data_IF_738694350601
#
_entry.id   IF_738694350601
#
_cell.length_a   1.000
_cell.length_b   1.000
_cell.length_c   1.000
_cell.angle_alpha   90.00
_cell.angle_beta   90.00
_cell.angle_gamma   90.00
#
_symmetry.space_group_name_H-M   'P 1'
#
loop_
_entity.id
_entity.type
_entity.pdbx_description
1 polymer ?
#
# COMPACT_ATOMS: atom_id res chain seq x y z
N UNK A 1 -18.80 12.33 -16.77
CA UNK A 1 -17.82 13.33 -15.77
C UNK A 1 -16.46 12.88 -16.00
N UNK A 2 -15.80 13.94 -16.77
CA UNK A 2 -14.08 13.10 -17.00
C UNK A 2 -13.89 13.32 -16.02
N UNK A 3 -13.42 12.27 -15.19
CA UNK A 3 -12.23 12.44 -13.63
C UNK A 3 -11.13 12.42 -13.66
N UNK A 4 -10.21 13.86 -13.47
CA UNK A 4 -8.87 14.00 -13.41
C UNK A 4 -8.11 12.73 -13.29
N UNK A 5 -6.74 12.48 -14.09
CA UNK A 5 -6.17 11.37 -13.66
C UNK A 5 -5.48 11.49 -12.39
N UNK A 6 -5.77 10.14 -11.97
CA UNK A 6 -5.40 9.84 -10.88
C UNK A 6 -4.08 10.21 -10.23
N UNK A 7 -3.26 9.59 -10.93
CA UNK A 7 -1.88 10.18 -10.63
C UNK A 7 -1.37 11.43 -10.10
N UNK A 8 -1.47 12.24 -11.25
CA UNK A 8 -0.83 13.19 -11.61
C UNK A 8 -1.79 14.20 -10.43
N UNK A 9 -2.91 14.40 -10.16
CA UNK A 9 -4.07 14.77 -9.37
C UNK A 9 -3.22 14.61 -7.61
N UNK A 10 -3.27 13.17 -7.24
CA UNK A 10 -2.62 12.74 -6.13
C UNK A 10 -1.05 12.41 -5.94
N UNK A 11 -0.54 12.58 -6.40
CA UNK A 11 1.14 12.60 -6.24
C UNK A 11 1.71 13.68 -6.80
N UNK A 12 1.07 15.13 -8.02
CA UNK A 12 2.14 15.41 -8.28
C UNK A 12 2.74 15.25 -10.30
N UNK A 13 2.53 14.38 -10.07
CA UNK A 13 3.81 13.26 -10.81
C UNK A 13 3.03 12.58 -12.24
N UNK A 14 3.63 12.16 -13.20
CA UNK A 14 2.90 11.23 -14.07
C UNK A 14 3.21 9.52 -13.58
N UNK A 15 4.30 9.75 -12.49
CA UNK A 15 4.53 8.56 -12.10
C UNK A 15 4.82 8.68 -10.82
N UNK A 16 4.87 7.46 -9.80
CA UNK A 16 4.43 7.92 -8.16
C UNK A 16 5.73 6.68 -7.71
N UNK A 17 6.69 7.13 -6.70
CA UNK A 17 7.72 6.31 -5.85
C UNK A 17 7.18 6.77 -4.60
N UNK A 18 6.55 5.20 -4.15
CA UNK A 18 5.78 5.23 -2.53
C UNK A 18 6.58 4.35 -1.21
N UNK A 19 6.58 5.22 -0.30
CA UNK A 19 7.79 4.66 0.81
C UNK A 19 6.75 4.21 1.94
N UNK A 20 6.97 2.63 2.40
CA UNK A 20 6.27 1.77 3.29
C UNK A 20 6.56 2.32 4.67
N UNK A 21 6.20 2.62 5.97
CA UNK A 21 6.26 3.40 7.01
C UNK A 21 5.72 1.96 7.82
N UNK A 22 6.40 0.57 8.03
CA UNK A 22 6.05 -0.58 8.61
C UNK A 22 5.82 -0.25 9.91
N UNK A 23 4.45 0.26 10.91
CA UNK A 23 4.23 0.22 12.30
C UNK A 23 4.68 -0.89 12.75
N UNK A 24 5.41 -0.61 14.07
CA UNK A 24 5.61 -2.15 15.00
C UNK A 24 4.36 -2.65 15.51
N UNK A 25 4.59 -3.42 16.65
CA UNK A 25 3.40 -3.66 17.38
C UNK A 25 2.98 -3.20 17.61
N UNK A 26 1.43 -2.98 17.43
CA UNK A 26 0.36 -2.17 18.15
C UNK A 26 -0.60 -2.80 19.27
N UNK A 27 -0.93 -2.42 19.97
CA UNK A 27 -2.14 -2.48 21.26
C UNK A 27 -2.82 -3.69 20.68
N UNK A 28 -3.12 -5.01 21.28
CA UNK A 28 -3.51 -6.03 20.97
C UNK A 28 -3.68 -6.74 20.27
N UNK A 29 -2.47 -6.64 19.28
CA UNK A 29 -0.98 -7.66 19.17
C UNK A 29 -0.24 -8.16 19.75
N UNK A 30 -0.16 -10.04 19.80
CA UNK A 30 0.51 -10.45 20.39
C UNK A 30 2.55 -10.18 20.76
N UNK A 31 3.03 -9.28 19.54
CA UNK A 31 3.94 -8.78 19.70
C UNK A 31 4.30 -7.57 20.87
N UNK A 32 2.93 -6.91 20.91
CA UNK A 32 2.91 -5.75 21.64
C UNK A 32 2.89 -6.11 23.36
N UNK A 33 4.20 -5.92 23.98
CA UNK A 33 4.72 -6.07 25.20
C UNK A 33 3.83 -4.45 25.81
N UNK A 34 3.11 -5.06 27.53
CA UNK A 34 2.34 -3.62 28.05
C UNK A 34 3.24 -2.99 28.38
N UNK A 35 3.08 -1.79 27.58
CA UNK A 35 3.85 -0.61 27.57
C UNK A 35 4.90 -0.52 26.74
N UNK A 36 5.33 -1.18 26.05
CA UNK A 36 6.37 -0.99 24.72
C UNK A 36 5.96 -1.66 23.54
N UNK A 37 5.92 -1.31 22.65
CA UNK A 37 6.76 0.15 22.37
C UNK A 37 5.48 1.05 22.73
N UNK A 38 5.58 2.17 23.32
CA UNK A 38 4.62 3.86 23.62
C UNK A 38 4.42 3.60 22.19
N UNK A 39 3.34 4.84 22.38
CA UNK A 39 2.53 5.59 21.38
C UNK A 39 3.83 6.63 20.61
N UNK A 40 4.42 7.26 21.40
CA UNK A 40 5.23 8.14 21.03
C UNK A 40 6.66 7.63 20.73
N UNK A 41 7.06 6.40 20.77
CA UNK A 41 8.13 5.51 20.24
C UNK A 41 7.60 5.40 18.21
N UNK A 42 6.57 5.02 18.35
CA UNK A 42 5.93 4.50 17.52
C UNK A 42 5.50 6.07 16.61
N UNK A 43 5.17 6.93 16.83
CA UNK A 43 5.07 8.03 16.25
C UNK A 43 6.27 8.62 15.51
N UNK A 44 7.39 8.78 16.64
CA UNK A 44 9.32 9.26 16.74
C UNK A 44 9.28 8.35 15.43
N UNK A 45 9.46 7.03 15.65
CA UNK A 45 10.24 6.34 14.61
C UNK A 45 9.50 6.35 13.17
N UNK A 46 8.12 6.77 12.94
CA UNK A 46 7.16 6.63 11.57
C UNK A 46 7.40 8.20 10.94
N UNK A 47 7.39 9.43 12.12
CA UNK A 47 8.24 10.29 11.45
C UNK A 47 9.34 10.80 10.87
N UNK A 48 10.41 10.03 11.71
CA UNK A 48 11.80 10.02 11.43
C UNK A 48 12.34 9.32 10.03
N UNK A 49 11.43 8.19 9.95
CA UNK A 49 11.17 7.06 8.69
C UNK A 49 10.68 8.36 7.32
N UNK A 50 9.46 8.87 7.71
CA UNK A 50 8.95 9.91 6.58
C UNK A 50 9.93 11.21 6.37
N UNK A 51 10.57 11.41 7.19
CA UNK A 51 11.41 12.51 6.94
C UNK A 51 12.41 12.29 5.79
N UNK A 52 13.54 10.96 6.00
CA UNK A 52 14.19 10.44 5.74
C UNK A 52 13.71 9.86 3.62
N UNK A 53 12.23 9.29 3.75
CA UNK A 53 11.74 9.18 2.45
C UNK A 53 11.85 10.85 1.51
N UNK A 54 11.07 11.63 2.64
CA UNK A 54 11.22 13.08 1.99
C UNK A 54 12.07 13.94 1.43
N UNK A 55 12.87 13.85 2.16
CA UNK A 55 14.49 13.66 1.72
C UNK A 55 15.07 13.44 0.42
N UNK A 56 14.64 11.87 0.02
CA UNK A 56 15.40 11.10 -0.77
C UNK A 56 14.85 11.74 -2.37
N UNK A 57 13.57 12.35 -1.61
CA UNK A 57 12.38 13.02 -3.04
C UNK A 57 11.25 11.56 -3.76
N UNK A 58 10.85 10.48 -2.53
CA UNK A 58 9.31 9.76 -2.90
C UNK A 58 8.33 10.58 -3.06
N UNK A 59 7.31 10.36 -3.49
CA UNK A 59 6.16 10.87 -3.75
C UNK A 59 4.85 11.14 -2.89
N UNK A 60 5.25 9.69 -1.91
CA UNK A 60 3.85 9.53 -1.20
C UNK A 60 4.61 8.32 -0.48
N UNK A 61 4.12 8.65 0.82
CA UNK A 61 3.76 7.20 2.22
C UNK A 61 2.70 6.31 2.26
N UNK A 62 3.17 5.08 2.46
CA UNK A 62 2.05 4.35 3.32
C UNK A 62 2.13 3.43 4.93
N UNK A 63 1.37 3.70 5.79
CA UNK A 63 1.56 2.85 6.92
C UNK A 63 0.67 2.14 6.66
N UNK A 64 1.48 0.88 7.07
CA UNK A 64 1.04 -0.60 7.48
C UNK A 64 1.41 -1.06 8.68
N UNK A 65 0.51 -1.72 9.66
CA UNK A 65 0.33 -2.64 10.88
C UNK A 65 1.15 -4.44 10.38
N UNK A 66 2.44 -3.70 9.94
CA UNK A 66 3.05 -5.30 9.23
C UNK A 66 3.38 -6.01 10.70
N UNK A 67 3.71 -5.44 11.72
CA UNK A 67 4.08 -6.48 12.96
C UNK A 67 2.98 -6.60 13.91
N UNK A 68 1.58 -6.94 13.40
CA UNK A 68 0.39 -6.74 14.08
C UNK A 68 0.24 -8.45 13.98
N UNK A 69 1.53 -9.42 13.82
CA UNK A 69 1.06 -10.48 13.76
C UNK A 69 0.95 -12.06 14.57
N UNK A 70 -0.02 -13.08 14.27
CA UNK A 70 -0.78 -13.12 13.05
C UNK A 70 -1.64 -12.29 13.38
N UNK A 71 -2.23 -11.75 11.58
CA UNK A 71 -3.37 -10.39 11.71
C UNK A 71 -4.41 -11.19 11.89
N UNK A 72 -5.51 -10.25 12.18
CA UNK A 72 -6.95 -10.70 12.17
C UNK A 72 -7.39 -10.86 10.66
N UNK A 73 -8.76 -11.39 10.06
CA UNK A 73 -8.98 -11.48 9.04
C UNK A 73 -10.10 -10.54 9.25
N UNK A 74 -10.35 -9.83 7.88
CA UNK A 74 -11.47 -8.78 7.64
C UNK A 74 -11.87 -7.58 8.62
N UNK A 75 -11.29 -7.71 10.03
CA UNK A 75 -11.07 -6.23 10.98
C UNK A 75 -10.78 -6.66 12.39
N UNK A 76 -10.22 -5.43 12.51
CA UNK A 76 -9.28 -5.42 13.67
C UNK A 76 -9.99 -4.61 15.07
N UNK A 77 -9.67 -4.62 15.91
CA UNK A 77 -10.11 -3.72 17.17
C UNK A 77 -10.01 -2.24 16.85
N UNK A 78 -10.79 -1.49 17.98
CA UNK A 78 -10.56 -0.02 18.45
C UNK A 78 -8.80 0.41 18.56
N UNK A 79 -8.70 -0.24 19.29
CA UNK A 79 -7.24 -0.02 19.72
C UNK A 79 -6.26 0.13 18.80
N UNK A 80 -6.60 -0.65 17.28
CA UNK A 80 -5.29 -0.85 16.18
C UNK A 80 -6.06 0.50 15.54
N UNK A 81 -7.15 0.66 15.00
CA UNK A 81 -8.08 1.80 14.40
C UNK A 81 -7.48 3.55 15.21
N UNK A 82 -7.45 3.51 16.63
CA UNK A 82 -7.26 4.61 17.18
C UNK A 82 -5.62 5.03 17.16
N UNK A 83 -4.74 3.77 17.31
CA UNK A 83 -3.19 3.95 17.03
C UNK A 83 -2.73 4.70 15.49
N UNK A 84 -3.58 3.85 15.03
CA UNK A 84 -3.00 4.37 13.22
C UNK A 84 -3.38 5.54 13.19
N UNK A 85 -4.40 5.96 13.44
CA UNK A 85 -4.86 6.95 13.32
C UNK A 85 -4.17 8.18 14.13
N UNK A 86 -3.16 8.49 15.20
CA UNK A 86 -2.49 8.94 16.03
C UNK A 86 -1.86 9.18 15.18
N UNK A 87 -0.90 8.50 14.89
CA UNK A 87 0.39 7.90 14.07
C UNK A 87 0.76 8.69 12.71
N UNK A 88 -0.50 8.08 12.10
CA UNK A 88 -0.78 8.64 10.57
C UNK A 88 -0.93 10.25 10.89
N UNK A 89 -1.62 10.98 11.29
CA UNK A 89 -1.69 12.13 12.04
C UNK A 89 -0.43 12.91 12.21
N UNK A 90 0.21 12.17 12.71
CA UNK A 90 1.48 13.17 13.39
C UNK A 90 2.53 13.05 12.08
N UNK A 91 2.78 11.56 11.18
CA UNK A 91 3.03 12.11 10.23
C UNK A 91 2.92 13.04 8.84
N UNK A 92 1.41 12.96 8.92
CA UNK A 92 0.79 13.85 8.31
C UNK A 92 1.04 15.62 8.38
N UNK A 93 1.47 16.13 9.42
CA UNK A 93 1.81 16.97 10.21
C UNK A 93 2.88 17.14 10.19
N UNK A 94 4.17 16.40 10.19
CA UNK A 94 5.76 16.46 9.99
C UNK A 94 5.93 16.43 8.15
N UNK A 95 5.10 16.15 7.63
CA UNK A 95 5.81 15.52 5.99
C UNK A 95 4.76 16.05 5.29
N UNK A 96 4.81 17.14 4.29
CA UNK A 96 3.51 17.58 3.22
C UNK A 96 3.52 16.31 2.05
N UNK A 97 3.31 15.10 2.48
CA UNK A 97 3.23 14.16 1.33
C UNK A 97 2.09 13.39 1.74
N UNK A 98 1.25 13.04 0.72
CA UNK A 98 0.10 12.12 0.47
C UNK A 98 0.18 10.85 1.35
N UNK A 99 -0.53 10.62 2.02
CA UNK A 99 -0.52 9.25 2.95
C UNK A 99 -1.23 8.16 2.91
N UNK A 100 -1.16 7.04 2.05
CA UNK A 100 -1.89 5.87 1.85
C UNK A 100 -1.62 5.29 3.66
N UNK A 101 -2.98 4.26 3.35
CA UNK A 101 -2.73 3.33 5.07
C UNK A 101 -3.23 1.58 4.26
N UNK A 102 -2.68 1.09 4.91
CA UNK A 102 -3.22 -0.25 4.67
C UNK A 102 -3.62 -0.71 6.17
N UNK A 103 -4.71 -1.57 6.00
CA UNK A 103 -4.86 -2.23 7.58
C UNK A 103 -4.65 -3.67 7.40
N UNK A 104 -3.93 -4.72 7.72
CA UNK A 104 -3.91 -6.27 7.62
C UNK A 104 -4.61 -6.78 8.61
N UNK A 105 -5.21 -8.25 8.34
CA UNK A 105 -5.30 -8.64 6.82
C UNK A 105 -7.04 -8.44 6.40
N UNK A 106 -7.11 -7.31 5.19
CA UNK A 106 -7.72 -7.36 4.44
C UNK A 106 -9.14 -5.95 5.41
N UNK A 107 -8.76 -5.23 6.39
CA UNK A 107 -9.79 -4.21 7.33
C UNK A 107 -10.00 -3.11 6.78
N UNK A 108 -10.50 -3.67 5.30
CA UNK A 108 -10.56 -2.47 4.46
C UNK A 108 -11.18 -0.84 4.75
N UNK A 109 -12.64 -1.30 5.66
CA UNK A 109 -13.44 -0.14 6.27
C UNK A 109 -12.39 1.12 7.55
N UNK A 110 -11.47 0.02 7.92
CA UNK A 110 -10.59 0.72 8.98
C UNK A 110 -9.51 1.29 8.61
N UNK A 111 -9.68 1.23 7.25
CA UNK A 111 -8.08 1.47 6.77
C UNK A 111 -8.64 2.84 6.08
N UNK A 112 -9.98 3.24 5.76
CA UNK A 112 -10.42 3.93 5.25
C UNK A 112 -10.84 4.86 7.06
N UNK A 113 -11.37 4.50 7.80
CA UNK A 113 -11.84 5.00 9.27
C UNK A 113 -10.15 5.99 9.66
N UNK A 114 -9.16 5.48 9.59
CA UNK A 114 -7.81 5.80 9.67
C UNK A 114 -7.57 6.64 9.15
N UNK A 115 -7.36 6.66 7.64
CA UNK A 115 -7.38 7.18 5.92
C UNK A 115 -8.02 8.93 7.08
N UNK A 116 -8.90 8.78 7.05
CA UNK A 116 -10.02 10.21 6.88
C UNK A 116 -9.48 10.33 8.37
N UNK A 117 -9.28 9.64 9.57
CA UNK A 117 -8.78 10.65 10.44
C UNK A 117 -7.58 11.13 10.75
N UNK A 118 -6.83 10.62 10.19
CA UNK A 118 -5.47 11.18 10.31
C UNK A 118 -5.19 12.14 8.97
N UNK A 119 -5.96 12.25 7.77
CA UNK A 119 -5.59 13.08 6.83
C UNK A 119 -5.20 12.55 5.62
N UNK A 120 -5.12 11.11 5.79
CA UNK A 120 -4.77 10.61 4.58
C UNK A 120 -5.53 10.86 3.01
N UNK A 121 -4.76 10.12 1.99
CA UNK A 121 -5.55 10.42 0.82
C UNK A 121 -5.77 9.10 0.02
N UNK A 122 -5.08 8.10 0.28
CA UNK A 122 -5.69 6.96 -0.52
C UNK A 122 -5.77 5.14 0.30
N UNK A 123 -6.08 4.47 0.32
CA UNK A 123 -5.93 3.66 0.84
C UNK A 123 -5.12 2.40 0.14
N UNK A 124 -4.66 1.31 0.63
CA UNK A 124 -4.60 -0.11 0.19
C UNK A 124 -5.19 -1.35 0.70
N UNK A 125 -5.98 -1.72 -0.10
CA UNK A 125 -7.21 -3.01 0.22
C UNK A 125 -6.76 -4.42 -0.40
N UNK A 126 -7.10 -5.28 0.55
CA UNK A 126 -7.30 -6.64 0.06
C UNK A 126 -8.71 -7.13 -0.10
N UNK A 127 -8.56 -8.04 -1.14
CA UNK A 127 -10.16 -9.00 -1.55
C UNK A 127 -11.01 -7.56 -1.78
N UNK A 128 -11.13 -7.22 -2.74
CA UNK A 128 -11.07 -6.22 -3.27
C UNK A 128 -12.35 -6.38 -4.04
N UNK A 129 -12.09 -7.58 -5.17
CA UNK A 129 -12.69 -8.45 -6.46
C UNK A 129 -12.12 -9.96 -6.18
N UNK A 130 -13.20 -11.07 -6.26
CA UNK A 130 -13.06 -12.25 -5.99
C UNK A 130 -12.87 -12.78 -4.65
N UNK A 131 -13.23 -14.10 -3.96
CA UNK A 131 -12.53 -14.50 -3.06
C UNK A 131 -11.25 -15.49 -2.92
N UNK A 132 -10.65 -15.42 -2.18
CA UNK A 132 -9.36 -15.90 -2.14
C UNK A 132 -9.33 -16.63 -1.08
N UNK A 133 -8.20 -17.43 -0.93
CA UNK A 133 -7.64 -18.37 0.71
C UNK A 133 -6.36 -17.95 1.08
N UNK A 134 -6.35 -17.55 1.96
CA UNK A 134 -5.24 -16.49 2.11
C UNK A 134 -4.66 -17.10 4.31
N UNK A 135 -3.26 -16.62 4.75
CA UNK A 135 -3.28 -17.37 5.61
C UNK A 135 -4.09 -17.21 6.79
N UNK A 136 -4.57 -16.12 6.55
CA UNK A 136 -5.70 -15.97 8.10
C UNK A 136 -7.48 -16.33 7.57
N UNK A 137 -7.48 -17.25 6.57
CA UNK A 137 -8.41 -17.55 6.09
C UNK A 137 -8.88 -17.79 4.89
N UNK A 138 -10.36 -17.73 4.55
CA UNK A 138 -11.08 -16.99 3.44
C UNK A 138 -11.32 -15.72 3.49
N UNK A 139 -11.18 -15.60 2.71
CA UNK A 139 -11.14 -13.16 2.03
C UNK A 139 -12.24 -13.45 1.24
N UNK A 140 -13.16 -12.73 1.45
CA UNK A 140 -14.37 -12.71 0.12
C UNK A 140 -14.01 -11.23 -0.22
N UNK A 141 -14.97 -10.79 -1.08
CA UNK A 141 -14.78 -9.81 -1.66
C UNK A 141 -15.25 -8.76 -1.30
N UNK A 142 -15.19 -7.99 -1.16
CA UNK A 142 -15.39 -6.81 -0.40
C UNK A 142 -16.09 -5.13 -0.69
N UNK A 143 -15.96 -5.16 -2.27
CA UNK A 143 -15.96 -3.52 -3.18
C UNK A 143 -16.99 -3.06 -2.81
N UNK A 144 -18.13 -3.97 -2.52
CA UNK A 144 -19.87 -3.20 -2.79
C UNK A 144 -19.89 -2.83 -1.11
N UNK A 145 -19.72 -3.21 -0.01
CA UNK A 145 -19.35 -2.96 1.30
C UNK A 145 -18.70 -1.53 1.43
N UNK A 146 -17.56 -1.84 1.30
CA UNK A 146 -16.34 -0.92 1.29
C UNK A 146 -16.78 0.63 0.80
N UNK A 147 -17.23 0.68 -0.49
CA UNK A 147 -17.50 1.89 -1.18
C UNK A 147 -18.72 2.41 -0.77
N UNK A 148 -19.77 1.90 -0.73
CA UNK A 148 -20.73 2.37 0.62
C UNK A 148 -20.39 2.86 1.69
N UNK A 149 -19.30 2.59 2.34
CA UNK A 149 -18.90 2.52 3.95
C UNK A 149 -18.22 3.84 3.72
N UNK A 150 -17.48 3.69 2.33
CA UNK A 150 -16.53 5.06 2.25
C UNK A 150 -17.61 5.89 1.83
N UNK A 151 -18.26 6.23 1.00
CA UNK A 151 -19.43 6.80 0.48
C UNK A 151 -20.46 7.40 1.75
N UNK A 152 -20.97 6.86 2.57
CA UNK A 152 -21.55 7.31 3.76
C UNK A 152 -20.91 7.88 4.90
N UNK A 153 -19.93 7.84 4.94
CA UNK A 153 -18.96 8.96 5.89
C UNK A 153 -18.58 9.89 5.43
N UNK A 154 -18.58 9.97 4.31
CA UNK A 154 -18.38 11.34 3.01
C UNK A 154 -16.59 11.29 2.63
N UNK A 155 -16.13 10.11 2.09
CA UNK A 155 -14.64 9.69 2.65
C UNK A 155 -14.36 9.52 0.48
N UNK A 156 -15.29 10.19 -0.22
CA UNK A 156 -14.73 9.83 -1.14
C UNK A 156 -13.95 10.09 -1.88
N UNK A 157 -12.84 11.31 -1.23
CA UNK A 157 -11.78 11.87 -1.59
C UNK A 157 -10.41 10.68 -1.23
N UNK A 158 -10.70 9.79 -0.03
CA UNK A 158 -10.02 8.71 -0.60
C UNK A 158 -9.90 7.48 -1.29
N UNK A 159 -8.75 7.58 -2.52
CA UNK A 159 -8.79 6.92 -3.15
C UNK A 159 -8.39 5.46 -2.66
N UNK A 160 -8.78 3.72 -3.33
CA UNK A 160 -8.90 2.91 -3.17
C UNK A 160 -7.84 2.24 -4.08
N UNK A 161 -7.20 1.81 -4.03
CA UNK A 161 -6.22 0.78 -4.46
C UNK A 161 -6.15 -0.51 -4.60
N UNK A 162 -6.85 -1.45 -4.99
CA UNK A 162 -6.93 -2.64 -4.67
C UNK A 162 -5.86 -3.42 -5.44
N UNK A 163 -4.50 -4.46 -4.22
CA UNK A 163 -4.66 -5.54 -4.45
C UNK A 163 -5.03 -6.92 -5.63
N UNK A 164 -4.43 -7.16 -6.20
CA UNK A 164 -5.03 -7.74 -7.30
C UNK A 164 -3.81 -9.31 -7.37
N UNK A 165 -4.93 -10.61 -7.22
CA UNK A 165 -4.06 -11.76 -7.19
C UNK A 165 -2.97 -11.28 -5.79
N UNK A 166 -2.93 -11.39 -4.50
CA UNK A 166 -2.28 -10.82 -3.76
C UNK A 166 -1.43 -11.65 -3.34
N UNK A 167 -0.03 -11.73 -2.88
CA UNK A 167 0.60 -12.37 -2.19
C UNK A 167 0.09 -13.27 -0.93
N UNK A 168 0.70 -14.28 -0.61
CA UNK A 168 0.28 -14.93 0.69
C UNK A 168 -0.93 -15.77 0.69
N UNK A 169 -1.41 -15.96 -0.87
CA UNK A 169 -2.72 -16.48 -0.77
C UNK A 169 -2.82 -17.60 -2.07
N UNK A 170 -3.76 -18.56 -2.30
CA UNK A 170 -4.05 -19.63 -2.93
C UNK A 170 -5.18 -18.78 -3.85
N UNK A 171 -5.15 -18.92 -5.38
CA UNK A 171 -6.10 -18.17 -6.03
C UNK A 171 -6.72 -19.13 -6.81
N UNK A 172 -6.52 -20.73 -6.09
CA UNK A 172 -7.21 -22.01 -6.69
C UNK A 172 -8.67 -22.00 -7.31
N UNK A 173 -9.31 -21.00 -6.38
CA UNK A 173 -11.04 -21.12 -6.36
C UNK A 173 -11.02 -20.10 -7.47
N UNK A 174 -10.39 -19.50 -8.23
CA UNK A 174 -10.45 -18.69 -9.24
C UNK A 174 -9.00 -18.69 -10.22
N UNK A 175 -8.83 -19.72 -10.29
CA UNK A 175 -7.69 -20.45 -11.30
C UNK A 175 -8.17 -19.95 -12.50
N UNK A 176 -9.52 -20.01 -12.93
CA UNK A 176 -9.69 -19.82 -14.46
C UNK A 176 -10.16 -17.97 -14.46
N UNK A 177 -9.27 -17.38 -13.49
CA UNK A 177 -9.99 -16.00 -13.71
C UNK A 177 -8.23 -15.54 -13.82
N UNK A 178 -7.47 -14.93 -14.87
CA UNK A 178 -6.67 -14.42 -15.01
C UNK A 178 -6.02 -13.43 -14.35
N UNK A 179 -5.28 -12.65 -14.27
CA UNK A 179 -4.52 -11.68 -13.61
C UNK A 179 -5.27 -10.16 -14.25
N UNK A 180 -5.38 -10.20 -15.53
CA UNK A 180 -6.28 -9.25 -16.78
C UNK A 180 -7.46 -8.93 -16.29
N UNK A 181 -8.25 -10.11 -16.11
CA UNK A 181 -9.59 -9.53 -16.03
C UNK A 181 -9.93 -9.49 -14.68
N UNK A 182 -8.94 -9.66 -13.66
CA UNK A 182 -9.06 -9.57 -12.24
C UNK A 182 -8.78 -8.25 -11.91
N UNK A 183 -8.31 -7.42 -12.55
CA UNK A 183 -7.93 -5.70 -12.70
C UNK A 183 -8.88 -5.13 -13.12
N UNK A 184 -9.09 -5.80 -14.79
CA UNK A 184 -10.94 -5.42 -15.03
C UNK A 184 -12.05 -5.15 -14.38
N UNK A 185 -11.87 -6.73 -13.46
CA UNK A 185 -13.08 -6.49 -12.60
C UNK A 185 -12.89 -5.93 -11.37
N UNK A 186 -11.58 -5.55 -10.83
CA UNK A 186 -11.37 -4.42 -10.03
C UNK A 186 -11.80 -3.13 -10.83
N UNK A 187 -11.80 -2.41 -12.05
CA UNK A 187 -11.99 -1.61 -12.60
C UNK A 187 -13.31 -1.44 -12.79
N UNK A 188 -14.12 -2.84 -13.29
CA UNK A 188 -15.75 -2.34 -13.22
C UNK A 188 -16.39 -2.68 -11.84
N UNK A 189 -15.93 -3.00 -10.32
CA UNK A 189 -16.25 -2.57 -8.98
C UNK A 189 -15.38 -1.24 -8.74
N UNK A 190 -15.00 -0.34 -9.42
CA UNK A 190 -14.92 1.21 -8.88
C UNK A 190 -13.81 1.21 -8.48
N UNK A 191 -12.87 0.57 -8.56
CA UNK A 191 -11.04 0.77 -7.98
C UNK A 191 -11.21 1.72 -8.80
N UNK A 192 -10.00 2.67 -7.64
CA UNK A 192 -9.11 3.77 -8.05
C UNK A 192 -7.99 3.70 -8.84
N UNK A 193 -7.37 2.27 -8.65
CA UNK A 193 -6.56 2.24 -8.94
C UNK A 193 -6.16 0.27 -8.49
N UNK A 194 -5.13 -0.53 -9.12
CA UNK A 194 -4.91 -2.11 -8.84
C UNK A 194 -3.47 -1.85 -8.69
N UNK A 195 -3.16 -3.33 -7.47
CA UNK A 195 -1.27 -2.86 -7.19
C UNK A 195 -1.56 -4.46 -7.52
N UNK A 196 -0.59 -4.46 -8.34
CA UNK A 196 0.22 -6.03 -8.75
C UNK A 196 1.51 -6.67 -7.46
N UNK A 197 1.14 -7.76 -6.79
CA UNK A 197 2.06 -8.02 -6.12
C UNK A 197 3.34 -9.59 -6.64
N UNK A 198 4.18 -9.88 -6.09
CA UNK A 198 4.68 -11.10 -6.65
C UNK A 198 3.83 -12.01 -5.69
N UNK A 199 4.56 -13.20 -5.34
CA UNK A 199 4.27 -14.38 -4.74
C UNK A 199 4.41 -14.09 -3.50
N UNK A 200 5.35 -14.04 -2.62
CA UNK A 200 5.66 -13.16 -1.41
C UNK A 200 6.28 -12.29 -1.30
N UNK A 201 6.51 -11.74 0.30
CA UNK A 201 7.21 -10.66 0.45
C UNK A 201 8.62 -11.05 -0.14
N UNK A 202 9.44 -9.69 -0.38
CA UNK A 202 10.24 -9.70 -1.49
C UNK A 202 10.59 -10.02 -2.51
N UNK A 203 9.80 -10.53 -3.12
CA UNK A 203 9.76 -11.52 -4.35
C UNK A 203 8.95 -10.36 -5.14
N UNK A 204 9.75 -10.14 -6.66
CA UNK A 204 9.28 -9.09 -7.56
C UNK A 204 7.90 -9.68 -8.15
N UNK A 205 6.88 -8.83 -8.30
CA UNK A 205 6.14 -8.98 -9.45
C UNK A 205 6.13 -9.18 -11.12
N UNK A 206 5.83 -10.31 -11.65
CA UNK A 206 6.38 -10.64 -12.74
C UNK A 206 6.15 -9.01 -13.85
N UNK A 207 7.34 -8.28 -14.37
CA UNK A 207 7.02 -7.31 -15.23
C UNK A 207 6.23 -7.61 -16.33
N UNK A 208 5.79 -8.63 -17.35
CA UNK A 208 5.22 -8.99 -18.34
C UNK A 208 3.65 -9.44 -18.07
N UNK A 209 3.33 -9.22 -16.30
CA UNK A 209 2.17 -9.93 -16.02
C UNK A 209 1.78 -8.08 -15.93
N UNK A 210 3.11 -7.30 -14.91
CA UNK A 210 2.43 -5.91 -14.76
C UNK A 210 2.13 -4.81 -16.37
N UNK A 211 2.52 -5.44 -17.06
CA UNK A 211 3.10 -4.90 -18.49
C UNK A 211 1.14 -5.38 -18.91
N UNK A 212 0.79 -6.51 -19.06
CA UNK A 212 -0.55 -6.97 -19.73
C UNK A 212 -1.27 -6.36 -19.04
N UNK A 213 -1.11 -5.86 -17.36
CA UNK A 213 -2.81 -5.59 -16.89
C UNK A 213 -2.93 -4.05 -17.10
N UNK A 214 -1.38 -3.23 -17.03
CA UNK A 214 -1.49 -2.19 -17.54
C UNK A 214 -2.15 -1.61 -18.87
N UNK A 215 -1.93 -2.59 -19.72
CA UNK A 215 -2.51 -2.17 -21.18
C UNK A 215 -4.33 -2.80 -21.09
N UNK A 216 -4.50 -3.52 -20.21
CA UNK A 216 -5.75 -4.15 -19.98
C UNK A 216 -6.94 -3.60 -19.23
N UNK A 217 -6.33 -2.22 -18.30
CA UNK A 217 -7.74 -1.07 -17.40
C UNK A 217 -6.75 0.31 -18.27
N UNK A 218 -7.71 0.78 -17.68
CA UNK A 218 -8.19 2.50 -17.51
C UNK A 218 -8.05 3.54 -16.39
N UNK A 219 -7.16 2.07 -15.36
CA UNK A 219 -7.09 2.71 -14.19
C UNK A 219 -5.44 2.64 -13.98
N UNK A 220 -4.69 3.31 -12.77
CA UNK A 220 -3.57 3.22 -12.55
C UNK A 220 -3.30 1.72 -11.95
N UNK A 221 -1.91 1.61 -12.51
CA UNK A 221 -1.17 0.22 -12.37
C UNK A 221 0.18 0.23 -11.37
N UNK A 222 -0.03 -0.19 -10.19
CA UNK A 222 0.78 -0.14 -9.07
C UNK A 222 1.93 -1.29 -9.22
N UNK A 223 2.81 -1.50 -8.52
CA UNK A 223 3.77 -2.87 -7.90
C UNK A 223 4.33 -2.82 -6.95
N UNK A 224 3.33 -3.68 -5.70
CA UNK A 224 3.42 -3.93 -4.39
C UNK A 224 4.50 -4.24 -3.48
N UNK A 225 5.19 -5.28 -4.28
CA UNK A 225 6.31 -5.57 -3.72
C UNK A 225 7.68 -6.12 -4.47
N UNK A 226 8.88 -6.25 -3.64
CA UNK A 226 9.62 -7.25 -4.72
C UNK A 226 10.72 -5.81 -5.40
N UNK A 227 10.32 -4.61 -4.89
CA UNK A 227 11.22 -3.66 -5.89
C UNK A 227 12.84 -3.14 -5.43
N UNK A 228 13.28 -3.13 -6.54
CA UNK A 228 14.91 -3.04 -5.86
C UNK A 228 15.28 -2.03 -6.56
N UNK A 229 16.73 -1.36 -6.22
CA UNK A 229 17.51 -0.26 -7.23
C UNK A 229 17.70 -1.11 -8.65
N UNK A 230 18.03 -2.02 -8.98
CA UNK A 230 18.47 -3.21 -9.62
C UNK A 230 17.20 -3.40 -10.75
N UNK A 231 15.86 -3.69 -10.03
CA UNK A 231 15.03 -3.87 -11.12
C UNK A 231 13.79 -2.96 -11.36
N UNK A 232 13.95 -1.82 -11.12
CA UNK A 232 13.25 -0.90 -10.59
C UNK A 232 12.92 -0.02 -12.14
N UNK A 233 13.59 -0.50 -13.41
CA UNK A 233 13.61 -0.31 -15.15
C UNK A 233 12.85 -1.74 -15.56
N UNK A 234 12.59 -2.44 -15.03
CA UNK A 234 11.75 -3.66 -15.59
C UNK A 234 10.05 -2.99 -15.39
N UNK A 235 9.50 -1.83 -14.31
CA UNK A 235 8.89 -2.12 -14.02
C UNK A 235 8.06 -0.83 -14.78
N UNK A 236 8.70 -0.16 -15.68
CA UNK A 236 8.61 0.97 -16.24
C UNK A 236 7.39 1.09 -16.91
N UNK A 237 6.16 0.20 -17.34
CA UNK A 237 5.19 0.51 -17.69
C UNK A 237 3.84 0.97 -16.46
N UNK A 238 4.35 0.24 -15.14
CA UNK A 238 3.52 1.31 -13.86
C UNK A 238 3.36 2.61 -13.56
N UNK A 239 2.53 2.84 -13.48
CA UNK A 239 2.35 4.17 -12.84
C UNK A 239 2.87 4.45 -11.48
N UNK A 240 2.83 3.46 -10.23
CA UNK A 240 3.62 3.80 -9.28
C UNK A 240 4.35 2.43 -8.81
N UNK A 241 5.10 2.77 -8.01
CA UNK A 241 5.95 1.63 -7.13
C UNK A 241 6.17 1.73 -5.45
N UNK A 242 5.41 0.61 -4.78
CA UNK A 242 5.83 0.79 -3.54
C UNK A 242 6.73 0.09 -2.82
N UNK A 243 7.33 0.91 -1.99
CA UNK A 243 8.59 0.13 -1.40
C UNK A 243 9.08 -0.11 0.13
N UNK A 244 9.23 -1.16 -0.28
CA UNK A 244 9.08 -1.57 1.31
C UNK A 244 10.70 -2.08 2.26
N UNK A 245 10.64 -3.66 2.13
CA UNK A 245 11.39 -3.92 2.43
C UNK A 245 12.88 -3.86 1.92
N UNK A 246 13.23 -3.87 0.64
CA UNK A 246 14.41 -3.17 -0.29
C UNK A 246 14.83 -1.95 0.20
N UNK A 247 14.34 -1.16 0.93
CA UNK A 247 14.93 0.27 1.83
C UNK A 247 15.01 0.16 3.42
N UNK A 248 14.95 -1.37 3.60
CA UNK A 248 15.34 -1.29 4.82
C UNK A 248 16.86 -1.90 5.55
N UNK A 249 17.34 -1.99 6.22
CA UNK A 249 18.50 -2.48 6.48
C UNK A 249 18.64 -4.30 5.85
N UNK A 250 19.85 -4.59 5.49
CA UNK A 250 20.25 -5.91 4.80
C UNK A 250 18.70 -6.28 3.84
N UNK A 251 17.61 -5.22 3.20
CA UNK A 251 16.49 -5.79 2.74
C UNK A 251 15.51 -6.40 3.38
N UNK A 252 15.44 -6.62 5.30
CA UNK A 252 14.81 -7.19 5.66
C UNK A 252 13.59 -6.09 6.46
N UNK A 253 12.50 -6.52 5.82
CA UNK A 253 11.25 -5.50 6.58
C UNK A 253 11.35 -5.13 7.76
N UNK A 254 11.65 -6.18 8.93
CA UNK A 254 12.22 -6.00 9.99
C UNK A 254 12.68 -5.63 10.41
N UNK A 255 14.09 -4.76 9.68
CA UNK A 255 15.14 -3.98 10.56
C UNK A 255 14.87 -2.64 10.21
N UNK A 256 15.52 -1.70 10.57
CA UNK A 256 15.14 0.09 10.19
C UNK A 256 15.32 -0.02 9.16
N UNK A 257 15.07 1.90 8.95
CA UNK A 257 15.01 2.13 7.59
C UNK A 257 16.71 2.56 7.54
N UNK A 258 17.11 1.94 6.03
CA UNK A 258 18.73 2.41 5.50
C UNK A 258 18.68 3.91 4.69
N UNK A 259 18.77 4.56 5.06
CA UNK A 259 19.23 5.99 4.02
C UNK A 259 19.76 5.45 3.24
N UNK A 260 20.64 4.74 3.06
CA UNK A 260 21.98 4.82 1.79
C UNK A 260 20.68 4.02 0.84
N UNK A 261 20.06 2.83 1.03
CA UNK A 261 19.09 2.39 0.43
C UNK A 261 18.20 3.32 -0.05
N UNK A 262 17.40 3.93 0.88
CA UNK A 262 16.30 4.68 0.34
C UNK A 262 17.23 5.89 -0.92
N UNK A 263 18.18 6.73 -0.63
CA UNK A 263 18.48 7.52 -1.60
C UNK A 263 19.15 6.68 -3.07
N UNK A 264 19.33 5.54 -3.09
CA UNK A 264 19.91 4.23 -4.22
C UNK A 264 18.45 4.79 -4.74
N UNK A 265 17.36 3.78 -3.88
CA UNK A 265 16.35 3.31 -4.61
C UNK A 265 15.38 4.73 -5.41
N UNK A 266 15.34 6.02 -4.46
CA UNK A 266 14.65 7.27 -5.72
C UNK A 266 16.13 7.68 -6.41
N UNK A 267 17.14 7.52 -6.59
CA UNK A 267 18.06 7.57 -7.37
C UNK A 267 18.18 7.34 -9.16
N UNK A 268 17.71 5.63 -8.75
CA UNK A 268 16.93 5.02 -9.83
C UNK A 268 16.14 5.09 -10.38
N UNK A 269 14.57 5.57 -9.67
CA UNK A 269 13.44 5.69 -10.02
C UNK A 269 13.63 6.77 -10.91
N UNK A 270 14.55 8.05 -10.52
CA UNK A 270 14.62 9.19 -11.39
C UNK A 270 14.73 8.88 -12.50
N UNK A 271 16.32 7.87 -12.38
CA UNK A 271 16.80 7.73 -14.12
C UNK A 271 15.70 6.97 -15.07
N UNK A 272 14.48 6.34 -14.33
CA UNK A 272 13.69 5.72 -15.10
C UNK A 272 12.67 6.52 -15.88
N UNK A 273 12.55 7.64 -14.92
CA UNK A 273 11.51 8.90 -15.64
C UNK A 273 12.43 9.84 -16.23
N UNK A 274 13.35 10.10 -16.23
CA UNK A 274 13.78 10.69 -17.40
C UNK A 274 14.17 10.19 -18.71
N UNK A 275 13.96 9.32 -19.32
CA UNK A 275 14.17 8.92 -20.57
C UNK A 275 13.01 8.82 -21.14
N UNK A 276 11.55 9.64 -20.86
CA UNK A 276 10.60 9.55 -22.05
C UNK A 276 10.55 10.93 -22.33
N UNK A 277 11.57 10.84 -23.68
CA UNK A 277 11.11 11.87 -24.46
C UNK A 277 10.51 11.81 -25.81
#
# INVERSE_FOLDING_TARGET
MDLEPTIPTLFGMPRALIGMLHLGPLPGSPGHRRGEPSIDLHIERAVTEAEAYRAAGFHALMIENMFDRPYLRSQVGPEVVATMAVIGREVCRAVPLPLGVQVLAAANEEAIAVAVACGGSFVRVEGFVFAHVADEGLVEADAGPLLRYRSAIGAEHIRVFADIKKKHSSHAITADVDIVETAKAAEFALADGVIVTGMSTGHAADPDEVAAVTRGVGIPVFVGSGITPDNVAAFAAADGLIVGSSVKQRGDWRMPLDPVAVQRMADAFRATTGTSR
#
